data_IF_066386635967
#
_entry.id   IF_066386635967
#
_cell.length_a   1.000
_cell.length_b   1.000
_cell.length_c   1.000
_cell.angle_alpha   90.00
_cell.angle_beta   90.00
_cell.angle_gamma   90.00
#
_symmetry.space_group_name_H-M   'P 1'
#
loop_
_entity.id
_entity.type
_entity.pdbx_description
1 polymer ?
#
# COMPACT_ATOMS: atom_id res chain seq x y z
N UNK A 1 -2.36 28.77 53.01
CA UNK A 1 -1.20 27.47 53.50
C UNK A 1 -1.81 26.20 53.68
N UNK A 2 -1.13 25.47 52.71
CA UNK A 2 -1.40 23.63 53.31
C UNK A 2 -1.02 23.31 51.99
N UNK A 3 0.33 22.81 51.83
CA UNK A 3 0.88 21.78 50.66
C UNK A 3 1.18 20.35 51.82
N UNK A 4 0.40 19.80 50.82
CA UNK A 4 0.80 18.41 51.19
C UNK A 4 0.51 17.28 49.84
N UNK A 5 1.63 16.83 50.00
CA UNK A 5 2.49 15.98 48.50
C UNK A 5 2.17 14.82 49.12
N UNK A 6 1.65 13.61 48.50
CA UNK A 6 1.97 12.09 47.78
C UNK A 6 1.10 11.68 46.62
N UNK A 7 1.51 11.13 45.44
CA UNK A 7 1.71 9.96 45.11
C UNK A 7 1.44 8.87 45.21
N UNK A 8 0.06 8.36 44.51
CA UNK A 8 0.03 7.21 44.18
C UNK A 8 -0.11 6.70 42.87
N UNK A 9 0.74 5.25 42.45
CA UNK A 9 0.94 4.40 41.54
C UNK A 9 -0.69 4.29 40.38
N UNK A 10 -0.05 4.48 39.47
CA UNK A 10 -1.21 4.08 38.34
C UNK A 10 -0.23 2.90 37.76
N UNK A 11 -0.09 1.42 37.82
CA UNK A 11 -0.19 0.47 37.34
C UNK A 11 -1.19 0.57 36.00
N UNK A 12 -0.24 1.13 34.79
CA UNK A 12 -1.32 0.57 33.25
C UNK A 12 -0.01 -0.24 32.78
N UNK A 13 -0.53 -1.21 32.65
CA UNK A 13 0.11 -2.80 31.88
C UNK A 13 -0.10 -2.12 30.57
N UNK A 14 0.63 -1.47 29.75
CA UNK A 14 0.09 -1.15 28.29
C UNK A 14 0.88 -1.80 27.51
N UNK A 15 0.25 -3.18 27.39
CA UNK A 15 0.57 -4.18 26.62
C UNK A 15 0.68 -3.62 24.86
N UNK A 16 1.82 -2.69 24.40
CA UNK A 16 1.81 -2.12 23.30
C UNK A 16 2.42 -3.10 22.61
N UNK A 17 1.16 -3.13 21.28
CA UNK A 17 1.06 -4.20 19.84
C UNK A 17 3.19 -3.51 19.60
N UNK A 18 3.62 -4.70 19.41
CA UNK A 18 5.09 -4.45 18.72
C UNK A 18 4.79 -4.22 17.60
N UNK A 19 4.56 -2.96 16.99
CA UNK A 19 5.14 -2.36 15.38
C UNK A 19 6.60 -3.63 15.10
N UNK A 20 5.90 -4.68 14.41
CA UNK A 20 7.69 -5.29 13.85
C UNK A 20 7.49 -4.45 12.62
N UNK A 21 8.88 -3.58 12.49
CA UNK A 21 9.13 -3.03 11.44
C UNK A 21 10.31 -4.01 11.21
N UNK A 22 9.94 -5.28 10.67
CA UNK A 22 10.37 -5.90 10.15
C UNK A 22 10.58 -6.03 8.70
N UNK A 23 12.16 -4.76 8.82
CA UNK A 23 13.43 -4.90 7.52
C UNK A 23 13.90 -5.64 6.94
N UNK A 24 13.28 -6.18 5.77
CA UNK A 24 13.95 -7.57 5.39
C UNK A 24 15.05 -7.26 4.61
N UNK A 25 16.39 -7.81 4.97
CA UNK A 25 17.62 -7.50 4.32
C UNK A 25 18.51 -8.13 3.96
N UNK A 26 18.75 -8.04 2.53
CA UNK A 26 19.71 -8.62 1.36
C UNK A 26 20.65 -8.13 1.21
N UNK A 27 21.61 -8.88 1.69
CA UNK A 27 23.08 -8.51 1.31
C UNK A 27 23.28 -8.56 -0.45
N UNK A 28 23.76 -7.58 -1.39
CA UNK A 28 23.92 -7.74 -2.31
C UNK A 28 25.36 -7.95 -3.18
N UNK A 29 25.79 -8.82 -4.11
CA UNK A 29 26.84 -9.08 -4.40
C UNK A 29 27.89 -7.98 -5.07
N UNK A 30 28.89 -8.06 -4.77
CA UNK A 30 30.51 -6.76 -5.53
C UNK A 30 30.22 -6.50 -6.50
N UNK A 31 29.78 -7.38 -7.64
CA UNK A 31 30.23 -7.20 -8.93
C UNK A 31 29.47 -6.88 -10.12
N UNK A 32 28.38 -6.66 -9.52
CA UNK A 32 27.16 -6.44 -10.33
C UNK A 32 26.16 -4.98 -10.52
N UNK A 33 25.06 -4.47 -10.84
CA UNK A 33 24.50 -3.25 -10.67
C UNK A 33 23.86 -3.61 -9.03
N UNK A 34 23.81 -2.87 -8.33
CA UNK A 34 23.36 -2.62 -6.94
C UNK A 34 21.88 -2.84 -7.12
N UNK A 35 20.84 -4.15 -7.03
CA UNK A 35 19.69 -4.44 -7.37
C UNK A 35 19.88 -5.65 -6.17
N UNK A 36 18.14 -5.72 -6.05
CA UNK A 36 17.59 -6.92 -4.94
C UNK A 36 16.39 -8.06 -6.29
N UNK A 37 17.46 -8.78 -6.29
CA UNK A 37 17.08 -10.13 -7.29
C UNK A 37 15.14 -10.20 -7.44
N UNK A 38 14.66 -10.13 -8.55
CA UNK A 38 13.34 -10.38 -8.62
C UNK A 38 12.51 -11.60 -7.50
N UNK A 39 13.71 -12.59 -7.55
CA UNK A 39 13.49 -13.69 -6.71
C UNK A 39 13.24 -13.72 -5.42
N UNK A 40 14.33 -13.00 -5.15
CA UNK A 40 14.34 -12.82 -3.76
C UNK A 40 13.20 -12.07 -3.10
N UNK A 41 12.54 -11.01 -3.81
CA UNK A 41 11.77 -9.80 -3.54
C UNK A 41 10.40 -11.20 -3.66
N UNK A 42 10.19 -11.93 -4.59
CA UNK A 42 8.83 -13.15 -4.33
C UNK A 42 9.20 -13.51 -3.73
N UNK A 43 10.66 -14.27 -2.88
CA UNK A 43 10.62 -15.05 -1.58
C UNK A 43 10.33 -14.32 -0.49
N UNK A 44 10.43 -13.20 -0.37
CA UNK A 44 10.70 -12.54 0.80
C UNK A 44 9.37 -11.96 0.79
N UNK A 45 8.23 -11.63 -0.08
CA UNK A 45 6.46 -11.73 -0.09
C UNK A 45 6.09 -12.72 0.04
N UNK A 46 6.36 -13.81 -0.30
CA UNK A 46 5.92 -15.98 0.08
C UNK A 46 6.08 -15.91 1.83
N UNK A 47 7.06 -15.33 2.17
CA UNK A 47 7.95 -15.62 3.37
C UNK A 47 7.01 -15.03 4.54
N UNK A 48 6.75 -13.14 4.48
CA UNK A 48 6.09 -12.49 5.32
C UNK A 48 4.91 -12.01 4.98
N UNK A 49 3.92 -12.44 3.86
CA UNK A 49 2.77 -12.00 3.89
C UNK A 49 1.86 -13.19 3.98
N UNK A 50 1.23 -12.95 4.63
CA UNK A 50 0.26 -14.10 5.48
C UNK A 50 -1.22 -13.27 5.07
N UNK A 51 -2.31 -13.53 4.91
CA UNK A 51 -3.48 -13.28 4.72
C UNK A 51 -4.22 -13.56 6.66
N UNK A 52 -5.66 -12.69 6.72
CA UNK A 52 -6.33 -12.85 7.87
C UNK A 52 -6.60 -14.40 8.78
N UNK A 53 -6.57 -14.76 7.44
CA UNK A 53 -6.72 -16.58 7.61
C UNK A 53 -5.87 -17.34 7.63
N UNK A 54 -4.77 -17.30 7.70
CA UNK A 54 -3.02 -17.77 7.81
C UNK A 54 -2.74 -18.23 6.73
N UNK A 55 -3.14 -17.53 5.71
CA UNK A 55 -3.16 -18.59 4.06
C UNK A 55 -1.75 -17.87 3.53
N UNK A 56 -0.70 -18.21 3.09
CA UNK A 56 0.16 -18.09 2.22
C UNK A 56 0.04 -17.78 0.95
N UNK A 57 0.91 -17.09 0.17
CA UNK A 57 0.71 -16.79 -1.25
C UNK A 57 1.33 -18.17 -2.20
N UNK A 58 0.53 -18.74 -2.52
CA UNK A 58 1.30 -19.88 -3.48
C UNK A 58 1.96 -19.96 -4.94
N UNK A 59 2.05 -18.50 -5.21
CA UNK A 59 3.42 -17.91 -6.06
C UNK A 59 3.31 -16.50 -6.30
N UNK A 60 4.30 -16.33 -6.59
CA UNK A 60 4.41 -14.79 -6.51
C UNK A 60 5.31 -14.47 -8.11
N UNK A 61 5.11 -13.23 -8.42
CA UNK A 61 5.49 -12.94 -9.84
C UNK A 61 5.77 -11.77 -9.85
N UNK A 62 7.43 -11.29 -10.07
CA UNK A 62 7.64 -9.91 -10.14
C UNK A 62 8.27 -9.12 -11.54
N UNK A 63 7.42 -8.41 -12.34
CA UNK A 63 8.05 -8.37 -13.45
C UNK A 63 9.42 -8.26 -13.87
N UNK A 64 10.55 -7.34 -12.37
CA UNK A 64 11.93 -6.72 -12.81
C UNK A 64 12.72 -7.14 -11.46
N UNK A 65 14.16 -6.95 -11.68
CA UNK A 65 14.87 -7.04 -10.69
C UNK A 65 14.64 -5.24 -9.83
N UNK A 66 14.16 -5.44 -8.29
CA UNK A 66 14.84 -3.66 -7.87
C UNK A 66 15.76 -3.38 -7.53
N UNK A 67 16.03 -2.18 -8.29
CA UNK A 67 16.86 -1.20 -8.11
C UNK A 67 17.47 -0.78 -6.24
N UNK A 68 18.36 -1.43 -6.06
CA UNK A 68 18.82 -0.84 -4.57
C UNK A 68 18.74 0.86 -4.50
N UNK A 69 18.02 1.76 -5.08
CA UNK A 69 18.15 2.81 -4.36
C UNK A 69 16.56 3.23 -3.71
N UNK A 70 17.05 4.39 -2.70
CA UNK A 70 15.63 4.52 -1.89
C UNK A 70 14.75 5.03 -3.11
N UNK A 71 13.27 4.99 -2.92
CA UNK A 71 12.24 5.62 -3.48
C UNK A 71 11.96 4.68 -4.52
N UNK A 72 12.87 3.77 -4.88
CA UNK A 72 12.75 2.40 -6.13
C UNK A 72 11.58 1.72 -6.10
N UNK A 73 10.70 1.02 -6.93
CA UNK A 73 9.99 0.63 -6.47
C UNK A 73 9.45 -0.40 -7.94
N UNK A 74 8.56 -1.79 -7.41
CA UNK A 74 8.20 -2.54 -8.33
C UNK A 74 7.02 -3.22 -7.91
N UNK A 75 5.93 -3.91 -9.08
CA UNK A 75 4.69 -3.95 -8.46
C UNK A 75 4.86 -5.77 -8.83
N UNK A 76 4.53 -6.60 -7.78
CA UNK A 76 4.49 -7.99 -7.37
C UNK A 76 3.05 -8.30 -7.94
N UNK A 77 2.68 -9.37 -8.51
CA UNK A 77 1.60 -10.00 -8.91
C UNK A 77 1.69 -11.46 -7.67
N UNK A 78 0.90 -11.16 -6.89
CA UNK A 78 0.39 -12.79 -5.74
C UNK A 78 -0.59 -13.49 -5.70
N UNK A 79 -0.43 -14.34 -5.71
CA UNK A 79 -1.79 -15.52 -5.83
C UNK A 79 -1.55 -16.14 -4.81
N UNK A 80 -3.08 -15.87 -3.63
CA UNK A 80 -3.45 -16.91 -2.84
C UNK A 80 -4.65 -17.44 -2.94
N UNK A 81 -4.24 -18.63 -2.69
CA UNK A 81 -5.49 -19.62 -3.20
C UNK A 81 -5.64 -19.21 -4.79
N UNK A 82 -7.23 -19.39 -5.23
CA UNK A 82 -7.60 -18.85 -6.37
C UNK A 82 -7.82 -17.56 -6.80
N UNK A 83 -7.25 -16.31 -5.83
CA UNK A 83 -7.24 -15.16 -6.14
C UNK A 83 -5.66 -14.35 -6.35
N UNK A 84 -5.65 -13.34 -7.30
CA UNK A 84 -4.49 -12.80 -7.44
C UNK A 84 -4.59 -10.96 -6.80
N UNK A 85 -3.48 -11.24 -6.22
CA UNK A 85 -3.07 -9.50 -5.27
C UNK A 85 -2.15 -8.82 -5.72
N UNK A 86 -1.86 -7.44 -5.54
CA UNK A 86 -0.93 -6.78 -6.44
C UNK A 86 -0.11 -6.17 -4.73
N UNK A 87 1.50 -6.64 -5.13
CA UNK A 87 1.95 -6.08 -3.94
C UNK A 87 3.40 -4.95 -4.56
N UNK A 88 2.81 -3.93 -4.22
CA UNK A 88 4.14 -2.84 -4.60
C UNK A 88 5.10 -2.83 -3.39
N UNK A 89 6.70 -3.16 -4.16
CA UNK A 89 7.87 -2.80 -3.06
C UNK A 89 8.49 -2.28 -3.25
N UNK A 90 8.79 -0.96 -2.65
CA UNK A 90 9.43 0.17 -2.05
C UNK A 90 10.76 0.07 -1.51
N UNK A 91 11.93 0.72 -2.15
CA UNK A 91 13.06 0.59 -1.46
C UNK A 91 12.79 1.72 -0.54
N UNK A 92 13.16 1.73 1.57
CA UNK A 92 13.49 2.66 2.12
C UNK A 92 14.77 3.26 2.44
N UNK A 93 15.50 2.22 2.59
CA UNK A 93 17.32 2.21 3.10
C UNK A 93 18.24 1.05 2.46
N UNK A 94 18.87 1.58 2.17
CA UNK A 94 20.21 1.25 1.66
C UNK A 94 22.00 1.66 2.36
N UNK A 95 22.00 0.69 3.19
CA UNK A 95 23.17 0.57 3.98
C UNK A 95 24.23 -0.52 3.30
N UNK A 96 25.35 -0.08 2.69
CA UNK A 96 26.35 -0.64 2.01
C UNK A 96 25.91 -1.54 1.42
N UNK A 97 25.63 -2.98 1.52
CA UNK A 97 25.21 -3.82 0.88
C UNK A 97 23.84 -4.23 1.27
N UNK A 98 23.27 -3.84 2.53
CA UNK A 98 22.35 -4.32 2.98
C UNK A 98 20.86 -3.39 2.47
N UNK A 99 20.43 -3.78 1.29
CA UNK A 99 18.69 -3.15 1.06
C UNK A 99 17.88 -3.75 1.97
N UNK A 100 16.68 -2.23 2.44
CA UNK A 100 15.36 -2.44 3.39
C UNK A 100 14.11 -1.89 2.36
N UNK A 101 13.11 -2.69 2.39
CA UNK A 101 12.28 -2.27 1.48
C UNK A 101 10.62 -2.92 2.11
N UNK A 102 9.79 -1.82 1.78
CA UNK A 102 8.46 -2.01 2.28
C UNK A 102 7.71 -3.18 1.48
N UNK A 103 6.82 -3.88 1.93
CA UNK A 103 6.13 -4.78 0.85
C UNK A 103 4.41 -4.14 1.40
N UNK A 104 3.71 -3.40 0.40
CA UNK A 104 2.18 -3.04 0.86
C UNK A 104 1.53 -3.69 -0.29
N UNK A 105 0.07 -4.33 -0.11
CA UNK A 105 -0.85 -4.67 -1.06
C UNK A 105 -1.35 -3.66 -1.32
N UNK A 106 -1.74 -3.69 -2.97
CA UNK A 106 -2.52 -3.04 -3.88
C UNK A 106 -3.50 -3.06 -4.36
N UNK A 107 -4.59 -1.96 -4.71
CA UNK A 107 -5.42 -2.33 -4.89
C UNK A 107 -4.90 -1.63 -6.78
N UNK A 108 -5.21 -2.11 -7.58
CA UNK A 108 -4.58 -1.62 -9.47
C UNK A 108 -5.61 0.17 -9.22
N UNK A 109 -4.54 1.08 -9.87
CA UNK A 109 -5.26 1.83 -9.66
C UNK A 109 -6.06 2.28 -11.11
N UNK A 110 -6.21 1.85 -12.36
CA UNK A 110 -7.42 1.08 -13.68
C UNK A 110 -8.37 0.47 -12.79
N UNK A 111 -8.22 -0.36 -11.31
CA UNK A 111 -9.47 -1.18 -10.94
C UNK A 111 -10.40 0.05 -10.06
N UNK A 112 -8.98 1.09 -9.51
CA UNK A 112 -9.89 2.10 -8.76
C UNK A 112 -10.53 3.16 -9.62
N UNK A 113 -9.87 3.59 -10.78
CA UNK A 113 -10.78 4.54 -11.58
C UNK A 113 -12.01 3.92 -11.99
N UNK A 114 -11.56 2.79 -12.21
CA UNK A 114 -13.30 2.10 -12.92
C UNK A 114 -14.66 1.74 -11.65
N UNK A 115 -14.02 1.39 -10.18
CA UNK A 115 -14.53 1.72 -9.41
C UNK A 115 -15.39 3.09 -9.01
N UNK A 116 -14.57 3.90 -8.99
CA UNK A 116 -15.20 5.28 -9.34
C UNK A 116 -16.01 5.73 -9.94
N UNK A 117 -15.56 5.39 -11.49
CA UNK A 117 -16.75 5.78 -12.38
C UNK A 117 -17.87 5.32 -12.49
N UNK A 118 -17.86 4.07 -12.14
CA UNK A 118 -19.12 3.14 -11.43
C UNK A 118 -19.76 3.73 -10.32
N UNK A 119 -19.03 4.00 -9.45
CA UNK A 119 -20.28 4.40 -8.14
C UNK A 119 -20.43 5.85 -8.75
N UNK A 120 -19.95 6.70 -9.60
CA UNK A 120 -20.71 8.22 -9.74
C UNK A 120 -21.61 8.08 -10.40
N UNK A 121 -21.64 7.19 -11.97
CA UNK A 121 -22.77 7.38 -12.29
C UNK A 121 -24.03 6.36 -11.82
N UNK A 122 -24.07 5.31 -10.16
CA UNK A 122 -25.00 4.95 -9.52
C UNK A 122 -25.46 6.33 -8.86
N UNK A 123 -24.62 6.82 -8.37
CA UNK A 123 -24.84 8.13 -7.62
C UNK A 123 -25.70 9.23 -7.93
N UNK A 124 -25.12 9.82 -9.32
CA UNK A 124 -25.66 10.86 -9.75
C UNK A 124 -26.52 10.69 -11.33
N UNK A 125 -26.74 9.47 -11.88
CA UNK A 125 -26.81 9.04 -13.17
C UNK A 125 -25.93 9.58 -14.20
N UNK A 126 -25.11 9.82 -13.98
CA UNK A 126 -24.14 10.12 -14.98
C UNK A 126 -22.60 9.65 -14.49
N UNK A 127 -21.61 9.15 -16.17
CA UNK A 127 -20.20 8.89 -15.98
C UNK A 127 -19.59 9.85 -16.26
N UNK A 128 -18.57 10.08 -15.77
CA UNK A 128 -17.94 11.02 -16.17
C UNK A 128 -17.17 10.37 -17.84
N UNK A 129 -16.16 11.14 -18.65
CA UNK A 129 -15.69 10.94 -19.26
C UNK A 129 -14.38 9.76 -19.14
N UNK A 130 -13.61 10.48 -17.93
CA UNK A 130 -12.39 9.60 -17.15
C UNK A 130 -12.32 10.01 -16.06
N UNK A 131 -12.12 8.71 -15.73
CA UNK A 131 -11.13 8.82 -14.42
C UNK A 131 -9.75 8.03 -14.27
N UNK A 132 -8.66 8.87 -13.58
CA UNK A 132 -7.23 8.56 -14.08
C UNK A 132 -6.60 8.59 -12.28
N UNK A 133 -6.14 7.62 -12.27
CA UNK A 133 -5.18 7.54 -10.80
C UNK A 133 -3.78 7.43 -11.41
N UNK A 134 -2.72 8.52 -10.42
CA UNK A 134 -1.51 8.10 -11.20
C UNK A 134 -1.08 7.19 -10.31
N UNK A 135 -1.22 6.29 -9.49
CA UNK A 135 -0.19 5.13 -8.77
C UNK A 135 -1.40 4.31 -8.39
N UNK A 136 -1.04 2.57 -8.20
CA UNK A 136 -1.82 2.20 -6.79
C UNK A 136 -2.31 2.70 -5.60
N UNK A 137 -3.45 2.39 -5.51
CA UNK A 137 -3.82 2.37 -4.17
C UNK A 137 -3.37 1.73 -2.85
N UNK A 138 -2.40 2.10 -2.16
CA UNK A 138 -2.22 1.34 -0.77
C UNK A 138 -3.25 1.07 -0.39
N UNK A 139 -2.99 -0.77 0.05
CA UNK A 139 -4.26 -1.30 0.69
C UNK A 139 -3.63 -1.08 2.56
N UNK A 140 -3.42 -0.07 2.76
CA UNK A 140 -4.05 0.15 4.53
C UNK A 140 -4.74 1.28 4.88
N UNK A 141 -5.19 1.20 6.27
CA UNK A 141 -6.32 2.12 6.70
C UNK A 141 -5.80 3.16 6.66
N UNK A 142 -6.54 4.27 6.31
CA UNK A 142 -6.20 5.86 6.06
C UNK A 142 -5.40 5.51 4.84
N UNK A 143 -5.03 5.31 4.20
CA UNK A 143 -3.56 5.45 2.45
C UNK A 143 -5.14 6.37 1.97
N UNK A 144 -4.34 7.20 1.38
CA UNK A 144 -5.40 8.34 0.22
C UNK A 144 -4.22 7.87 -1.22
N UNK A 145 -5.25 8.64 -2.11
CA UNK A 145 -4.69 8.70 -3.58
C UNK A 145 -5.42 9.72 -4.23
N UNK A 146 -4.86 10.61 -4.76
CA UNK A 146 -5.29 11.78 -5.38
C UNK A 146 -5.66 11.41 -7.02
N UNK A 147 -6.80 11.03 -7.33
CA UNK A 147 -7.00 10.45 -9.09
C UNK A 147 -7.72 11.97 -9.59
N UNK A 148 -7.75 11.49 -10.23
CA UNK A 148 -8.51 13.26 -11.49
C UNK A 148 -9.44 12.44 -12.30
N UNK A 149 -10.51 13.24 -12.12
CA UNK A 149 -11.92 12.95 -13.18
C UNK A 149 -11.70 14.28 -14.08
N UNK A 150 -12.47 13.60 -15.52
CA UNK A 150 -12.36 14.71 -16.03
C UNK A 150 -14.08 14.84 -17.32
N UNK A 151 -14.90 15.55 -16.96
CA UNK A 151 -16.17 15.76 -17.39
C UNK A 151 -16.34 17.16 -18.44
N UNK A 152 -16.33 16.59 -20.10
CA UNK A 152 -16.09 17.50 -21.17
C UNK A 152 -14.69 18.08 -20.97
N UNK A 153 -14.89 19.92 -20.97
CA UNK A 153 -13.62 20.64 -21.04
C UNK A 153 -12.89 20.64 -19.04
N UNK A 154 -14.02 20.25 -18.30
CA UNK A 154 -13.58 20.60 -16.78
C UNK A 154 -13.04 19.39 -16.57
N UNK A 155 -11.67 19.31 -15.28
CA UNK A 155 -11.04 18.24 -14.50
C UNK A 155 -11.50 18.61 -12.93
N UNK A 156 -11.94 17.44 -12.33
CA UNK A 156 -11.82 17.85 -10.98
C UNK A 156 -10.99 16.79 -10.14
N UNK A 157 -10.19 17.16 -9.16
CA UNK A 157 -9.30 16.30 -8.66
C UNK A 157 -10.54 15.32 -7.49
N UNK A 158 -10.07 13.96 -7.08
CA UNK A 158 -10.88 12.92 -6.76
C UNK A 158 -9.77 12.57 -5.16
N UNK A 159 -10.51 12.84 -4.40
CA UNK A 159 -9.65 12.20 -2.66
C UNK A 159 -10.16 11.44 -2.30
N UNK A 160 -9.31 10.25 -3.23
CA UNK A 160 -10.02 8.21 -2.67
C UNK A 160 -9.21 7.95 -1.63
N UNK A 161 -9.68 7.53 -0.29
CA UNK A 161 -9.23 7.21 1.07
C UNK A 161 -9.79 5.68 1.32
N UNK A 162 -8.74 5.04 1.64
CA UNK A 162 -8.98 3.75 2.32
C UNK A 162 -9.71 3.86 3.81
N UNK A 163 -10.88 3.06 3.75
CA UNK A 163 -11.87 2.67 5.02
C UNK A 163 -11.53 1.80 5.91
N UNK A 164 -11.31 0.60 5.17
CA UNK A 164 -11.09 -0.48 6.17
C UNK A 164 -10.41 -1.26 5.31
N UNK A 165 -9.55 -2.25 5.40
CA UNK A 165 -9.32 -3.45 5.07
C UNK A 165 -9.00 -5.00 5.90
N UNK A 166 -9.94 -5.96 5.21
CA UNK A 166 -10.27 -6.62 5.86
C UNK A 166 -10.44 -7.84 4.37
N UNK A 167 -9.79 -9.21 4.91
CA UNK A 167 -9.38 -10.54 4.81
C UNK A 167 -8.71 -10.35 2.63
N UNK A 168 -7.92 -9.50 3.00
CA UNK A 168 -7.42 -9.11 1.23
C UNK A 168 -8.33 -7.89 0.62
N UNK A 169 -9.45 -7.40 0.84
CA UNK A 169 -10.49 -6.66 0.57
C UNK A 169 -9.64 -5.33 1.22
N UNK A 170 -9.60 -4.53 0.05
CA UNK A 170 -9.53 -2.91 0.56
C UNK A 170 -10.92 -2.21 -0.25
N UNK A 171 -11.35 -1.73 0.90
CA UNK A 171 -12.46 -0.90 1.64
C UNK A 171 -12.05 0.60 1.29
N UNK A 172 -12.78 1.40 0.38
CA UNK A 172 -12.32 2.56 0.02
C UNK A 172 -13.40 3.64 0.01
N UNK A 173 -13.51 4.90 0.21
CA UNK A 173 -14.33 5.98 -0.24
C UNK A 173 -13.32 6.80 -1.25
N UNK A 174 -14.47 8.41 -1.63
CA UNK A 174 -13.73 8.96 -2.39
C UNK A 174 -14.69 10.17 -2.24
N UNK A 175 -13.75 11.06 -2.21
CA UNK A 175 -14.86 12.47 -2.30
C UNK A 175 -14.10 13.66 -3.42
N UNK A 176 -15.01 14.14 -4.90
CA UNK A 176 -14.81 14.93 -5.68
C UNK A 176 -14.60 16.10 -5.01
N UNK A 177 -13.57 16.97 -5.79
CA UNK A 177 -13.51 18.07 -5.28
C UNK A 177 -14.88 19.33 -5.28
N UNK A 178 -14.86 20.59 -4.78
CA UNK A 178 -16.63 20.79 -4.99
C UNK A 178 -16.15 21.96 -6.56
N UNK A 179 -14.72 22.39 -6.47
CA UNK A 179 -14.48 23.22 -8.23
C UNK A 179 -13.49 22.39 -8.70
N UNK A 180 -13.60 22.16 -10.10
CA UNK A 180 -12.47 21.87 -11.09
C UNK A 180 -11.19 22.68 -10.88
N UNK A 181 -10.31 22.55 -11.66
CA UNK A 181 -8.73 22.39 -11.43
C UNK A 181 -8.48 23.85 -12.06
#
# INVERSE_FOLDING_TARGET
>A
MARFVRTLLVSGAAVGLMASAGACSCSVGSSGPKTVSKKDVAGQIITKMTDANGNKPSSVSCPDDLPAKVGAQTNCEMKVKDETFNVNVTVTSVEGKDVKFDMVETVDKDQVARIISDRLNQQVGQRPDAVTCPENLKGYQGATLRCQLTDGSSKYGINVTVTDVAGGDVNFDFKVDDHPE
#
